data_IF_976955335706
#
_entry.id   IF_976955335706
#
_cell.length_a   1.000
_cell.length_b   1.000
_cell.length_c   1.000
_cell.angle_alpha   90.00
_cell.angle_beta   90.00
_cell.angle_gamma   90.00
#
_symmetry.space_group_name_H-M   'P 1'
#
loop_
_entity.id
_entity.type
_entity.pdbx_description
1 polymer ?
#
# COMPACT_ATOMS: atom_id res chain seq x y z
N UNK A 1 8.22 -47.86 -20.42
CA UNK A 1 8.96 -47.04 -19.17
C UNK A 1 8.93 -45.63 -19.41
N UNK A 2 8.91 -45.08 -20.84
CA UNK A 2 8.79 -43.51 -20.88
C UNK A 2 7.49 -43.19 -20.67
N UNK A 3 6.76 -43.75 -21.35
CA UNK A 3 5.09 -43.93 -21.64
C UNK A 3 4.63 -43.20 -20.45
N UNK A 4 4.48 -43.90 -19.32
CA UNK A 4 3.79 -43.97 -18.01
C UNK A 4 4.14 -42.45 -17.70
N UNK A 5 5.55 -42.14 -17.24
CA UNK A 5 6.18 -41.00 -17.18
C UNK A 5 5.49 -40.16 -18.04
N UNK A 6 5.40 -39.71 -19.22
CA UNK A 6 4.78 -38.81 -19.90
C UNK A 6 3.01 -38.69 -19.60
N UNK A 7 2.45 -39.55 -19.59
CA UNK A 7 1.41 -39.46 -18.88
C UNK A 7 1.02 -38.96 -17.63
N UNK A 8 2.13 -39.16 -16.86
CA UNK A 8 1.85 -38.39 -15.32
C UNK A 8 2.46 -37.13 -15.62
N UNK A 9 3.49 -36.68 -16.23
CA UNK A 9 3.90 -35.38 -16.37
C UNK A 9 2.49 -34.60 -17.30
N UNK A 10 2.02 -35.02 -18.25
CA UNK A 10 1.06 -34.72 -19.21
C UNK A 10 -0.47 -33.87 -17.76
N UNK A 11 -0.71 -35.34 -17.06
CA UNK A 11 -1.97 -35.39 -16.07
C UNK A 11 -1.17 -34.08 -15.29
N UNK A 12 -0.30 -34.16 -14.43
CA UNK A 12 0.22 -33.14 -13.56
C UNK A 12 0.05 -31.50 -14.34
N UNK A 13 0.55 -31.46 -15.55
CA UNK A 13 0.08 -30.06 -16.00
C UNK A 13 -1.32 -29.76 -16.03
N UNK A 14 -2.11 -30.56 -16.44
CA UNK A 14 -3.60 -30.03 -16.83
C UNK A 14 -4.37 -30.00 -15.08
N UNK A 15 -3.75 -30.30 -13.89
CA UNK A 15 -3.90 -30.09 -13.18
C UNK A 15 -3.93 -28.88 -12.54
N UNK A 16 -2.81 -28.39 -13.36
CA UNK A 16 -2.05 -26.56 -12.27
C UNK A 16 -2.43 -25.84 -13.89
N UNK A 17 -3.27 -26.22 -14.74
CA UNK A 17 -3.81 -25.22 -15.44
C UNK A 17 -5.22 -24.75 -15.64
N UNK A 18 -6.29 -25.11 -14.52
CA UNK A 18 -7.27 -25.14 -13.89
C UNK A 18 -7.25 -23.98 -13.00
N UNK A 19 -6.83 -22.57 -14.21
CA UNK A 19 -7.36 -21.13 -13.61
C UNK A 19 -8.46 -21.26 -13.13
N UNK A 20 -8.83 -20.95 -11.61
CA UNK A 20 -10.17 -20.85 -11.51
C UNK A 20 -10.38 -19.40 -10.99
N UNK A 21 -9.80 -18.67 -11.55
CA UNK A 21 -10.01 -16.64 -11.81
C UNK A 21 -11.31 -16.57 -12.15
N UNK A 22 -11.75 -17.25 -13.37
CA UNK A 22 -13.13 -16.70 -13.99
C UNK A 22 -14.38 -17.35 -13.31
N UNK A 23 -13.94 -17.80 -11.88
CA UNK A 23 -15.19 -18.48 -10.88
C UNK A 23 -15.63 -17.29 -9.99
N UNK A 24 -14.58 -16.58 -9.53
CA UNK A 24 -15.01 -15.49 -8.95
C UNK A 24 -15.63 -14.21 -10.14
N UNK A 25 -16.88 -14.55 -10.49
CA UNK A 25 -17.59 -13.43 -10.76
C UNK A 25 -18.06 -12.80 -9.37
N UNK A 26 -17.23 -11.99 -8.87
CA UNK A 26 -17.71 -10.74 -7.88
C UNK A 26 -18.84 -9.86 -8.27
N UNK A 27 -19.63 -10.11 -7.46
CA UNK A 27 -21.13 -9.75 -7.86
C UNK A 27 -20.88 -8.37 -7.95
N UNK A 28 -20.91 -7.60 -8.47
CA UNK A 28 -20.88 -6.37 -8.97
C UNK A 28 -22.10 -5.54 -9.54
N UNK A 29 -22.96 -5.31 -8.23
CA UNK A 29 -24.03 -4.36 -8.90
C UNK A 29 -23.43 -3.35 -9.62
N UNK A 30 -24.17 -3.58 -10.77
CA UNK A 30 -24.13 -2.42 -11.86
C UNK A 30 -24.71 -1.01 -11.23
N UNK A 31 -23.84 0.04 -11.28
CA UNK A 31 -24.87 1.35 -10.59
C UNK A 31 -26.11 1.76 -11.67
N UNK A 32 -27.16 2.28 -10.88
CA UNK A 32 -28.01 2.67 -11.47
C UNK A 32 -28.41 3.20 -12.42
N UNK A 33 -29.07 3.29 -13.35
CA UNK A 33 -28.85 4.16 -14.75
C UNK A 33 -28.59 5.59 -14.24
N UNK A 34 -28.37 6.70 -14.72
CA UNK A 34 -28.30 8.37 -14.48
C UNK A 34 -29.61 8.77 -14.65
N UNK A 35 -30.09 9.30 -12.86
CA UNK A 35 -31.45 9.93 -13.22
C UNK A 35 -31.18 12.04 -13.76
N UNK A 36 -32.43 12.30 -14.10
CA UNK A 36 -32.17 13.82 -14.24
C UNK A 36 -32.37 14.31 -12.71
N UNK A 37 -31.64 15.84 -13.20
CA UNK A 37 -31.92 16.72 -11.81
C UNK A 37 -31.56 17.64 -12.70
N UNK A 38 -31.98 18.81 -11.54
CA UNK A 38 -31.61 19.95 -11.76
C UNK A 38 -31.51 20.91 -10.47
N UNK A 39 -30.11 21.28 -10.28
CA UNK A 39 -29.19 21.68 -9.06
C UNK A 39 -29.08 23.35 -9.56
N UNK A 40 -29.29 24.67 -8.31
CA UNK A 40 -29.00 25.99 -8.63
C UNK A 40 -28.85 26.20 -7.26
N UNK A 41 -27.83 27.13 -6.88
CA UNK A 41 -27.53 27.97 -5.36
C UNK A 41 -27.16 29.52 -5.94
N UNK A 42 -27.07 29.96 -4.81
CA UNK A 42 -26.81 31.69 -5.01
C UNK A 42 -26.30 31.83 -3.54
N UNK A 43 -24.91 32.34 -3.29
CA UNK A 43 -24.33 32.46 -2.15
C UNK A 43 -23.87 33.63 -2.05
N UNK A 44 -23.23 34.70 -0.89
CA UNK A 44 -23.16 35.71 -0.70
C UNK A 44 -22.15 35.72 0.36
N UNK A 45 -21.08 36.52 0.72
CA UNK A 45 -20.46 36.80 2.15
C UNK A 45 -20.48 37.77 3.16
N UNK A 46 -21.77 38.41 2.46
CA UNK A 46 -22.93 39.64 3.16
C UNK A 46 -23.82 39.09 2.85
N UNK A 47 -25.12 39.79 3.80
CA UNK A 47 -26.69 39.52 3.67
C UNK A 47 -26.91 40.46 2.68
N UNK A 48 -27.96 40.16 2.20
CA UNK A 48 -28.13 40.89 0.75
C UNK A 48 -27.22 40.82 -0.73
N UNK A 49 -26.61 40.14 -0.50
CA UNK A 49 -24.92 40.31 -1.75
C UNK A 49 -24.94 39.48 -2.62
N UNK A 50 -25.25 38.47 -3.49
CA UNK A 50 -24.84 37.49 -4.07
C UNK A 50 -23.62 37.64 -4.89
N UNK A 51 -22.38 36.84 -4.69
CA UNK A 51 -20.96 36.78 -5.03
C UNK A 51 -20.16 35.24 -5.64
N UNK A 52 -21.41 34.52 -5.36
CA UNK A 52 -21.11 32.98 -6.08
C UNK A 52 -21.98 32.75 -6.24
N UNK A 53 -22.22 32.04 -7.85
CA UNK A 53 -23.79 31.11 -8.48
C UNK A 53 -23.63 30.43 -8.61
N UNK A 54 -24.04 29.22 -8.89
CA UNK A 54 -23.66 27.94 -9.71
C UNK A 54 -25.20 26.81 -10.01
N UNK A 55 -25.16 26.85 -11.19
CA UNK A 55 -26.73 25.73 -11.88
C UNK A 55 -26.18 24.69 -12.49
N UNK A 56 -26.38 23.40 -11.90
CA UNK A 56 -26.57 22.39 -13.44
C UNK A 56 -27.44 21.18 -13.57
N UNK A 57 -27.76 20.83 -14.64
CA UNK A 57 -28.46 19.66 -15.08
C UNK A 57 -28.10 18.58 -15.72
N UNK A 58 -28.58 17.38 -15.47
CA UNK A 58 -28.57 16.49 -16.13
C UNK A 58 -29.77 15.81 -16.58
N UNK A 59 -29.65 15.11 -18.03
CA UNK A 59 -31.31 14.85 -18.22
C UNK A 59 -30.96 13.31 -18.03
N UNK A 60 -30.64 12.68 -17.24
CA UNK A 60 -29.90 11.26 -17.08
C UNK A 60 -29.57 10.17 -18.12
N UNK A 61 -28.76 11.28 -19.13
CA UNK A 61 -27.74 10.48 -20.52
C UNK A 61 -26.37 9.95 -19.80
N UNK A 62 -26.25 10.62 -18.45
CA UNK A 62 -24.79 10.79 -17.97
C UNK A 62 -24.14 11.71 -18.42
N UNK A 63 -24.07 12.90 -18.78
CA UNK A 63 -23.92 14.11 -19.56
C UNK A 63 -24.19 14.96 -18.22
N UNK A 64 -23.45 15.82 -17.53
CA UNK A 64 -23.89 17.33 -16.72
C UNK A 64 -23.47 18.23 -17.38
N UNK A 65 -24.37 19.51 -17.41
CA UNK A 65 -24.15 20.17 -17.82
C UNK A 65 -24.26 21.53 -16.85
N UNK A 66 -23.49 22.11 -16.68
CA UNK A 66 -23.49 23.48 -15.82
C UNK A 66 -22.53 24.59 -15.93
N UNK A 67 -22.73 25.76 -15.11
CA UNK A 67 -22.06 26.63 -15.01
C UNK A 67 -21.26 27.43 -13.58
N UNK A 68 -20.81 27.30 -13.05
CA UNK A 68 -20.57 28.33 -12.50
C UNK A 68 -20.02 29.59 -12.25
N UNK A 69 -19.90 30.58 -10.99
CA UNK A 69 -19.24 32.11 -11.14
C UNK A 69 -19.10 32.56 -9.80
N UNK A 70 -17.65 33.29 -9.50
CA UNK A 70 -17.65 33.68 -8.59
C UNK A 70 -16.55 35.10 -8.48
N UNK A 71 -16.79 36.14 -7.91
CA UNK A 71 -15.64 36.90 -7.69
C UNK A 71 -14.20 37.05 -7.66
N UNK A 72 -13.91 37.25 -8.36
CA UNK A 72 -11.92 36.97 -7.48
C UNK A 72 -11.19 37.78 -6.47
N UNK A 73 -10.40 37.86 -5.77
CA UNK A 73 -9.49 39.06 -5.37
C UNK A 73 -9.29 40.35 -6.01
N UNK A 74 -9.27 40.21 -7.55
CA UNK A 74 -9.00 41.57 -8.19
C UNK A 74 -10.03 41.98 -8.58
N UNK A 75 -11.57 41.25 -8.28
CA UNK A 75 -13.39 42.10 -8.00
C UNK A 75 -13.56 41.53 -10.15
N UNK A 76 -12.87 41.02 -10.51
CA UNK A 76 -13.12 40.35 -11.71
C UNK A 76 -13.88 38.85 -11.78
N UNK A 77 -15.15 39.48 -12.36
CA UNK A 77 -16.67 38.01 -12.09
C UNK A 77 -15.43 36.34 -13.05
N UNK A 78 -15.75 35.66 -12.38
CA UNK A 78 -15.24 34.24 -13.35
C UNK A 78 -16.10 33.48 -13.29
N UNK A 79 -16.06 32.94 -14.12
CA UNK A 79 -17.33 32.21 -15.15
C UNK A 79 -16.63 30.71 -15.94
N UNK A 80 -17.22 29.52 -14.95
CA UNK A 80 -16.81 28.42 -16.18
C UNK A 80 -18.24 27.54 -16.30
N UNK A 81 -18.54 27.15 -17.50
CA UNK A 81 -19.24 26.86 -18.21
C UNK A 81 -18.53 24.99 -18.37
N UNK A 82 -19.29 24.01 -17.87
CA UNK A 82 -18.94 22.86 -18.17
C UNK A 82 -20.00 22.16 -18.80
N UNK A 83 -19.33 20.84 -19.10
CA UNK A 83 -19.82 19.27 -20.01
C UNK A 83 -19.19 18.44 -18.96
N UNK A 84 -19.95 17.70 -18.39
CA UNK A 84 -19.18 16.39 -17.90
C UNK A 84 -19.72 15.29 -18.72
N UNK A 85 -19.00 14.37 -18.83
CA UNK A 85 -19.41 13.10 -20.02
C UNK A 85 -18.36 12.17 -19.66
N UNK A 86 -18.79 10.98 -20.74
CA UNK A 86 -17.92 9.94 -20.33
C UNK A 86 -16.47 9.86 -20.50
N UNK A 87 -15.63 10.97 -21.51
CA UNK A 87 -15.13 10.99 -21.80
C UNK A 87 -14.17 12.47 -20.61
N UNK A 88 -14.97 12.41 -19.98
CA UNK A 88 -14.49 13.14 -18.78
C UNK A 88 -15.04 14.86 -18.21
N UNK A 89 -14.14 16.02 -17.91
CA UNK A 89 -14.93 17.16 -17.31
C UNK A 89 -14.50 18.00 -18.46
N UNK A 90 -14.74 18.86 -19.15
CA UNK A 90 -14.43 19.89 -20.17
C UNK A 90 -15.24 21.09 -19.78
N UNK A 91 -14.61 21.95 -18.90
CA UNK A 91 -14.84 23.02 -18.86
C UNK A 91 -13.72 24.37 -19.59
N UNK A 92 -14.97 25.35 -19.76
CA UNK A 92 -14.60 26.68 -21.05
C UNK A 92 -14.63 27.72 -19.37
N UNK A 93 -13.53 28.29 -19.55
CA UNK A 93 -13.03 29.51 -18.62
C UNK A 93 -13.68 31.04 -19.45
N UNK A 94 -14.46 31.39 -18.34
CA UNK A 94 -14.28 33.15 -19.28
C UNK A 94 -13.31 33.93 -19.62
N UNK A 95 -12.25 33.84 -18.49
CA UNK A 95 -10.73 34.16 -18.42
C UNK A 95 -10.01 32.96 -18.49
N UNK A 96 -9.11 32.80 -19.26
CA UNK A 96 -8.06 31.72 -19.60
C UNK A 96 -7.29 32.06 -18.47
N UNK A 97 -6.57 31.13 -17.65
CA UNK A 97 -5.32 31.11 -16.95
C UNK A 97 -4.04 31.95 -17.72
N UNK A 98 -3.21 32.00 -17.49
CA UNK A 98 -1.70 31.65 -18.59
C UNK A 98 -1.46 30.53 -17.98
N UNK A 99 -0.91 30.01 -19.38
CA UNK A 99 -0.12 28.94 -19.36
C UNK A 99 1.00 28.50 -18.18
N UNK A 100 0.87 27.28 -17.71
CA UNK A 100 1.82 26.41 -17.03
C UNK A 100 3.27 27.70 -17.38
N UNK A 101 3.88 28.25 -16.13
CA UNK A 101 5.35 28.74 -16.28
C UNK A 101 6.40 27.76 -17.20
N UNK A 102 6.94 28.30 -18.32
CA UNK A 102 7.78 27.25 -18.93
C UNK A 102 8.69 26.89 -18.34
N UNK A 103 9.56 25.81 -17.93
CA UNK A 103 10.35 25.36 -17.18
C UNK A 103 11.44 26.21 -17.28
N UNK A 104 12.15 27.11 -16.33
CA UNK A 104 13.51 27.32 -16.73
C UNK A 104 14.77 26.33 -16.75
N UNK A 105 15.59 27.01 -17.94
CA UNK A 105 16.84 26.44 -18.36
C UNK A 105 17.54 25.23 -16.84
N UNK A 106 17.60 25.87 -15.81
CA UNK A 106 18.08 25.53 -14.93
C UNK A 106 17.12 24.03 -14.53
N UNK A 107 15.71 24.19 -14.65
CA UNK A 107 14.77 22.99 -13.93
C UNK A 107 14.80 21.90 -15.37
N UNK A 108 15.01 22.44 -16.35
CA UNK A 108 14.95 21.25 -17.86
C UNK A 108 16.53 20.62 -17.77
N UNK A 109 17.52 21.33 -17.50
CA UNK A 109 18.59 20.53 -17.12
C UNK A 109 18.56 19.36 -15.63
N UNK A 110 18.07 19.88 -14.91
CA UNK A 110 17.78 19.33 -13.96
C UNK A 110 16.82 18.15 -13.95
N UNK A 111 15.61 18.00 -14.90
CA UNK A 111 15.22 17.10 -14.87
C UNK A 111 15.74 16.26 -15.92
N UNK A 112 16.09 16.70 -17.06
CA UNK A 112 17.20 15.74 -17.77
C UNK A 112 18.51 14.77 -17.23
N UNK A 113 18.90 15.68 -16.09
CA UNK A 113 19.87 14.78 -15.71
C UNK A 113 19.13 13.93 -14.74
N UNK A 114 17.90 14.00 -13.99
CA UNK A 114 17.16 13.08 -13.27
C UNK A 114 16.96 11.86 -13.85
N UNK A 115 16.30 12.28 -15.22
CA UNK A 115 15.95 11.15 -16.06
C UNK A 115 16.84 10.41 -16.56
N UNK A 116 18.01 10.68 -16.69
CA UNK A 116 19.22 9.87 -17.24
C UNK A 116 19.89 9.09 -15.76
N UNK A 117 19.99 9.79 -15.05
CA UNK A 117 20.27 8.97 -13.51
C UNK A 117 19.79 7.73 -13.34
N UNK A 118 17.75 8.00 -13.29
CA UNK A 118 16.92 6.93 -13.48
C UNK A 118 17.12 5.96 -14.17
N UNK A 119 16.96 5.83 -15.53
CA UNK A 119 17.74 5.13 -16.80
C UNK A 119 18.67 4.50 -16.50
N UNK A 120 19.92 4.76 -15.51
CA UNK A 120 21.31 4.31 -15.65
C UNK A 120 20.91 3.46 -14.14
N UNK A 121 20.35 3.58 -13.23
CA UNK A 121 19.83 3.07 -12.26
C UNK A 121 19.40 1.78 -12.50
N UNK A 122 18.02 1.90 -12.97
CA UNK A 122 17.21 0.94 -14.07
C UNK A 122 17.93 0.00 -14.57
N UNK A 123 19.40 0.49 -15.76
CA UNK A 123 19.93 -0.92 -16.31
C UNK A 123 20.56 -1.44 -15.18
N UNK A 124 20.83 -0.61 -14.48
CA UNK A 124 21.94 -1.58 -13.43
C UNK A 124 21.17 -2.15 -12.58
N UNK A 125 20.18 -2.28 -12.38
CA UNK A 125 18.91 -3.29 -11.57
C UNK A 125 18.68 -4.37 -12.23
N UNK A 126 18.49 -3.87 -13.79
CA UNK A 126 17.83 -4.92 -14.73
C UNK A 126 18.69 -6.06 -14.46
N UNK A 127 20.16 -6.09 -14.72
CA UNK A 127 21.50 -7.27 -15.22
C UNK A 127 21.79 -7.40 -12.98
N UNK A 128 20.91 -8.59 -12.75
CA UNK A 128 21.24 -8.97 -11.39
C UNK A 128 23.13 -9.88 -10.96
N UNK A 129 23.70 -9.34 -12.16
CA UNK A 129 24.80 -10.45 -11.57
C UNK A 129 25.84 -9.14 -11.68
N UNK A 130 25.74 -8.21 -11.34
CA UNK A 130 26.57 -7.02 -10.46
C UNK A 130 25.91 -6.60 -9.66
N UNK A 131 24.81 -6.87 -8.69
CA UNK A 131 24.32 -6.66 -7.58
C UNK A 131 25.29 -7.56 -6.48
N UNK A 132 26.50 -6.45 -6.25
CA UNK A 132 27.45 -6.83 -5.21
C UNK A 132 26.57 -6.45 -3.95
N UNK A 133 25.66 -7.53 -3.52
CA UNK A 133 24.62 -6.64 -1.91
C UNK A 133 25.83 -5.95 -1.33
N UNK A 134 25.28 -4.79 -1.42
CA UNK A 134 26.25 -3.82 -0.35
C UNK A 134 25.82 -3.79 1.36
N UNK A 135 25.82 -5.21 1.62
CA UNK A 135 26.15 -5.14 3.17
C UNK A 135 26.55 -3.75 3.94
N UNK A 136 25.67 -3.20 4.64
CA UNK A 136 25.72 -1.57 5.14
C UNK A 136 26.95 -1.89 5.94
N UNK A 137 27.96 -1.51 5.84
CA UNK A 137 29.43 -1.29 6.68
C UNK A 137 28.98 -1.26 8.42
N UNK A 138 28.66 -1.87 8.48
CA UNK A 138 28.55 -1.86 10.78
C UNK A 138 29.89 -0.80 10.89
N UNK A 139 29.18 0.30 11.44
CA UNK A 139 30.20 1.12 12.21
C UNK A 139 30.60 0.39 13.32
N UNK A 140 31.31 0.77 14.20
CA UNK A 140 32.33 0.04 15.40
C UNK A 140 31.25 0.17 16.42
N UNK A 141 30.24 1.17 16.52
CA UNK A 141 29.34 0.83 18.14
C UNK A 141 28.68 -0.28 17.57
N UNK A 142 28.21 -0.32 16.31
CA UNK A 142 27.12 -1.45 16.16
C UNK A 142 27.51 -3.14 16.50
N UNK A 143 28.84 -3.24 15.50
CA UNK A 143 29.60 -4.43 15.97
C UNK A 143 29.84 -4.55 17.87
N UNK A 144 29.85 -3.52 18.33
CA UNK A 144 30.26 -3.61 19.66
C UNK A 144 28.75 -4.04 20.42
N UNK A 145 27.73 -3.73 20.20
CA UNK A 145 26.49 -3.54 20.59
C UNK A 145 26.16 -5.05 20.47
N UNK A 146 26.35 -5.54 18.80
CA UNK A 146 25.90 -7.19 19.03
C UNK A 146 26.79 -7.80 19.47
N UNK A 147 28.14 -7.75 19.53
CA UNK A 147 28.75 -8.72 20.67
C UNK A 147 28.16 -8.42 21.93
N UNK A 148 28.38 -7.32 22.43
CA UNK A 148 27.25 -7.11 24.10
C UNK A 148 26.04 -8.16 24.42
N UNK A 149 25.19 -7.65 23.02
CA UNK A 149 24.00 -8.79 23.22
C UNK A 149 24.03 -10.08 23.41
N UNK A 150 25.19 -10.37 22.15
CA UNK A 150 25.22 -12.02 21.74
C UNK A 150 26.11 -12.48 23.02
N UNK A 151 26.98 -11.85 23.98
CA UNK A 151 27.45 -12.04 25.68
C UNK A 151 26.16 -12.10 26.50
N UNK A 152 25.38 -10.93 25.97
CA UNK A 152 23.62 -11.07 27.30
C UNK A 152 23.37 -12.40 27.04
N UNK A 153 22.96 -13.12 25.87
CA UNK A 153 22.44 -13.84 25.33
C UNK A 153 23.03 -15.47 25.82
N UNK A 154 24.39 -15.21 25.90
CA UNK A 154 24.94 -16.64 26.32
C UNK A 154 25.16 -17.20 28.03
N UNK A 155 25.01 -15.58 28.58
CA UNK A 155 24.91 -15.52 29.94
C UNK A 155 23.19 -15.56 29.84
N UNK A 156 22.60 -15.49 29.95
CA UNK A 156 20.79 -15.91 30.32
C UNK A 156 20.35 -17.24 29.69
N UNK A 157 21.22 -17.91 27.84
CA UNK A 157 20.80 -19.17 28.53
C UNK A 157 21.75 -20.02 29.54
N UNK A 158 23.11 -19.40 29.77
CA UNK A 158 23.27 -20.91 30.72
C UNK A 158 22.56 -20.43 32.00
N UNK A 159 22.00 -19.11 32.55
CA UNK A 159 21.29 -19.16 33.83
C UNK A 159 20.23 -19.98 33.93
N UNK A 160 19.42 -20.35 32.53
CA UNK A 160 18.02 -20.40 32.22
C UNK A 160 18.55 -22.20 32.31
N UNK A 161 19.85 -22.79 31.98
CA UNK A 161 20.15 -24.11 32.24
C UNK A 161 20.59 -24.50 33.38
N UNK A 162 21.07 -23.89 34.35
CA UNK A 162 21.02 -23.74 35.88
C UNK A 162 19.64 -24.21 36.23
N UNK A 163 18.98 -23.01 36.28
CA UNK A 163 17.60 -23.06 36.73
C UNK A 163 16.59 -24.67 36.24
N UNK A 164 17.00 -24.80 34.88
CA UNK A 164 16.54 -26.40 33.78
C UNK A 164 16.46 -27.46 35.23
N UNK A 165 17.86 -27.29 35.53
CA UNK A 165 19.04 -28.68 35.94
C UNK A 165 18.35 -28.93 37.42
N UNK A 166 18.48 -27.26 38.19
CA UNK A 166 17.97 -27.61 39.73
C UNK A 166 16.08 -28.05 39.57
N UNK A 167 15.41 -27.17 38.42
CA UNK A 167 14.05 -27.81 38.98
C UNK A 167 13.71 -28.98 38.41
N UNK A 168 14.74 -29.82 37.94
CA UNK A 168 14.75 -31.19 37.81
C UNK A 168 15.46 -31.97 38.57
N UNK A 169 15.96 -31.68 39.39
CA UNK A 169 16.71 -32.51 40.86
C UNK A 169 15.53 -32.17 42.07
N UNK A 170 14.93 -31.21 41.98
CA UNK A 170 13.92 -31.28 43.15
C UNK A 170 12.53 -31.68 42.22
N UNK A 171 12.07 -31.98 41.14
CA UNK A 171 11.26 -33.25 41.07
C UNK A 171 11.37 -34.15 41.14
N UNK A 172 12.77 -34.54 40.61
CA UNK A 172 13.43 -35.85 40.92
C UNK A 172 12.73 -36.62 42.46
N UNK A 173 13.52 -35.38 43.68
CA UNK A 173 13.21 -35.77 45.43
C UNK A 173 12.15 -35.85 45.17
N UNK A 174 10.90 -34.98 45.00
CA UNK A 174 9.68 -35.08 45.13
C UNK A 174 8.75 -36.13 44.60
N UNK A 175 9.50 -36.79 43.19
CA UNK A 175 9.00 -38.24 42.99
C UNK A 175 9.70 -39.13 43.98
N UNK A 176 11.05 -38.76 44.30
CA UNK A 176 11.35 -40.27 45.40
C UNK A 176 10.32 -39.83 46.51
N UNK A 177 10.54 -38.66 46.87
CA UNK A 177 9.46 -38.68 48.92
C UNK A 177 8.24 -39.43 48.03
N UNK A 178 7.46 -38.90 47.14
CA UNK A 178 6.07 -39.81 46.65
C UNK A 178 6.10 -41.36 46.84
N UNK A 179 7.11 -41.73 46.16
CA UNK A 179 7.40 -43.06 45.66
C UNK A 179 7.95 -43.84 47.23
N UNK A 180 8.43 -43.01 48.11
CA UNK A 180 8.54 -44.01 49.33
C UNK A 180 7.49 -43.94 50.46
N UNK A 181 6.38 -42.88 50.43
CA UNK A 181 5.32 -42.32 50.76
C UNK A 181 4.25 -43.64 50.66
N UNK A 182 4.12 -43.87 49.00
CA UNK A 182 3.10 -44.75 49.13
C UNK A 182 3.70 -46.49 49.01
N UNK A 183 4.95 -46.29 49.53
CA UNK A 183 5.35 -47.96 49.45
C UNK A 183 5.37 -47.79 51.20
N UNK A 184 5.22 -47.06 52.22
CA UNK A 184 4.69 -46.47 53.60
C UNK A 184 3.10 -47.17 53.72
N UNK A 185 2.59 -46.37 53.10
CA UNK A 185 0.67 -46.62 52.99
C UNK A 185 0.52 -48.32 52.54
N UNK A 186 1.12 -49.20 51.78
CA UNK A 186 1.06 -50.49 51.28
C UNK A 186 1.01 -51.57 51.96
N UNK A 187 2.21 -51.06 53.22
CA UNK A 187 2.43 -52.03 54.14
C UNK A 187 1.65 -51.60 55.40
N UNK A 188 0.99 -50.77 55.44
CA UNK A 188 -0.73 -50.88 56.87
C UNK A 188 -2.54 -51.54 56.46
#
# INVERSE_FOLDING_TARGET
MACDKLLLLVAAIALVSADVSHILEDPSTEPPPPLPYSFSYTAGRYPGHADRQHSEVSDGSGVVKGSFSYVDPRQKIRTVDYVADREGFHPVLSDVPPEHPTDSESVALAKDRHFQLYARIAEEHAHPENIVPSVPRQTEAVAAAAAKHAQLFRVIAEQHARIAAEREALQREEEERQHLQELQEIGH
#
